data_IF_991128487021
#
_entry.id   IF_991128487021
#
_cell.length_a   1.000
_cell.length_b   1.000
_cell.length_c   1.000
_cell.angle_alpha   90.00
_cell.angle_beta   90.00
_cell.angle_gamma   90.00
#
_symmetry.space_group_name_H-M   'P 1'
#
loop_
_entity.id
_entity.type
_entity.pdbx_description
1 polymer ?
#
# COMPACT_ATOMS: atom_id res chain seq x y z
N UNK A 1 -13.56 22.86 -7.21
CA UNK A 1 -11.71 23.26 -7.49
C UNK A 1 -11.37 22.73 -8.44
N UNK A 2 -10.97 23.83 -9.41
CA UNK A 2 -9.94 23.37 -10.67
C UNK A 2 -8.32 23.64 -10.72
N UNK A 3 -8.03 22.52 -11.00
CA UNK A 3 -6.36 22.55 -10.65
C UNK A 3 -5.18 21.21 -10.41
N UNK A 4 -6.81 20.38 -9.68
CA UNK A 4 -6.02 18.97 -9.68
C UNK A 4 -5.98 17.62 -10.89
N UNK A 5 -4.77 17.61 -11.62
CA UNK A 5 -4.89 16.83 -12.25
C UNK A 5 -4.45 15.73 -12.43
N UNK A 6 -5.10 14.46 -12.42
CA UNK A 6 -4.70 13.66 -11.91
C UNK A 6 -3.76 12.72 -12.84
N UNK A 7 -2.93 12.03 -12.19
CA UNK A 7 -1.75 11.64 -12.93
C UNK A 7 -1.67 9.79 -13.05
N UNK A 8 -2.17 9.33 -13.74
CA UNK A 8 -1.93 7.88 -13.35
C UNK A 8 -0.62 7.63 -13.66
N UNK A 9 0.10 7.38 -12.53
CA UNK A 9 1.47 6.76 -12.99
C UNK A 9 1.25 5.29 -12.91
N UNK A 10 1.74 4.29 -14.15
CA UNK A 10 1.62 3.34 -14.46
C UNK A 10 3.65 2.76 -14.29
N UNK A 11 4.21 2.53 -13.35
CA UNK A 11 5.53 2.10 -13.10
C UNK A 11 5.75 0.99 -13.86
N UNK A 12 6.78 0.92 -14.78
CA UNK A 12 7.27 -0.53 -15.48
C UNK A 12 7.75 -1.53 -14.61
N UNK A 13 7.48 -2.68 -14.05
CA UNK A 13 7.77 -3.22 -13.12
C UNK A 13 8.86 -4.49 -13.49
N UNK A 14 10.15 -3.85 -13.03
CA UNK A 14 10.89 -4.67 -12.79
C UNK A 14 11.82 -4.85 -11.41
N UNK A 15 12.66 -5.67 -11.35
CA UNK A 15 13.59 -6.11 -10.00
C UNK A 15 14.38 -4.43 -9.45
N UNK A 16 14.96 -4.51 -10.09
CA UNK A 16 15.88 -3.23 -10.01
C UNK A 16 14.95 -1.85 -9.37
N UNK A 17 13.80 -1.36 -10.30
CA UNK A 17 12.84 -0.69 -9.43
C UNK A 17 12.42 -0.74 -7.99
N UNK A 18 11.87 -2.33 -7.89
CA UNK A 18 11.40 -2.28 -6.60
C UNK A 18 13.05 -2.48 -5.04
N UNK A 19 14.26 -2.77 -5.29
CA UNK A 19 15.04 -2.68 -5.18
C UNK A 19 15.27 -1.17 -4.60
N UNK A 20 15.20 0.05 -5.80
CA UNK A 20 15.23 1.31 -4.96
C UNK A 20 14.28 1.74 -4.39
N UNK A 21 13.06 1.44 -4.46
CA UNK A 21 11.77 1.88 -4.06
C UNK A 21 12.20 1.37 -2.01
N UNK A 22 12.57 0.13 -2.40
CA UNK A 22 12.88 -0.63 -0.74
C UNK A 22 14.12 0.06 -0.40
N UNK A 23 14.76 0.40 -0.96
CA UNK A 23 16.30 1.37 -0.49
C UNK A 23 15.76 2.42 0.20
N UNK A 24 14.97 3.45 -0.51
CA UNK A 24 14.37 4.65 -0.27
C UNK A 24 13.18 4.71 0.80
N UNK A 25 12.52 3.43 0.94
CA UNK A 25 11.75 3.55 2.13
C UNK A 25 12.31 2.89 3.01
N UNK A 26 13.44 2.07 3.35
CA UNK A 26 14.31 2.05 4.48
C UNK A 26 15.07 3.03 4.97
N UNK A 27 15.48 4.12 3.93
CA UNK A 27 16.36 5.20 4.46
C UNK A 27 15.28 6.25 4.71
N UNK A 28 13.89 6.16 4.97
CA UNK A 28 12.80 7.27 5.17
C UNK A 28 12.70 8.31 3.91
N UNK A 29 13.16 8.35 2.99
CA UNK A 29 13.31 9.05 1.51
C UNK A 29 11.72 8.84 1.14
N UNK A 30 11.42 7.76 0.85
CA UNK A 30 9.69 7.22 0.63
C UNK A 30 9.10 6.96 1.51
N UNK A 31 8.09 7.65 2.13
CA UNK A 31 7.17 7.86 3.16
C UNK A 31 5.64 7.19 2.29
N UNK A 32 5.22 5.83 2.52
CA UNK A 32 3.85 5.22 2.21
C UNK A 32 2.75 5.35 3.55
N UNK A 33 2.46 6.16 3.30
CA UNK A 33 1.32 6.49 4.52
C UNK A 33 0.32 4.97 4.34
N UNK A 34 0.19 4.73 5.72
CA UNK A 34 -0.58 3.48 5.90
C UNK A 34 -1.71 4.34 6.74
N UNK A 35 -2.91 3.86 6.04
CA UNK A 35 -4.39 4.53 6.11
C UNK A 35 -4.94 3.31 7.55
N UNK A 36 -4.68 2.27 7.09
CA UNK A 36 -5.33 1.04 8.25
C UNK A 36 -4.58 -0.04 8.20
N UNK A 37 -4.34 -0.55 9.32
CA UNK A 37 -3.73 -2.51 9.50
C UNK A 37 -4.84 -2.85 9.82
N UNK A 38 -5.27 -4.01 9.67
CA UNK A 38 -6.71 -4.89 9.73
C UNK A 38 -6.06 -6.09 9.90
N UNK A 39 -6.44 -6.95 10.47
CA UNK A 39 -6.46 -8.33 10.61
C UNK A 39 -6.96 -9.14 9.40
N UNK A 40 -7.03 -10.40 9.44
CA UNK A 40 -6.80 -11.33 8.14
C UNK A 40 -8.10 -11.59 7.43
N UNK A 41 -9.14 -12.08 9.09
CA UNK A 41 -10.24 -11.63 9.31
C UNK A 41 -11.43 -10.49 8.40
N UNK A 42 -10.83 -9.51 8.57
CA UNK A 42 -11.11 -8.16 8.13
C UNK A 42 -11.08 -7.98 6.66
N UNK A 43 -10.14 -8.66 6.12
CA UNK A 43 -9.67 -8.46 4.44
C UNK A 43 -10.47 -8.41 3.80
N UNK A 44 -11.85 -8.81 3.69
CA UNK A 44 -13.36 -8.78 2.70
C UNK A 44 -13.57 -7.62 2.75
N UNK A 45 -13.83 -6.91 4.08
CA UNK A 45 -14.65 -5.51 4.47
C UNK A 45 -13.27 -4.62 3.74
N UNK A 46 -12.20 -4.73 4.13
CA UNK A 46 -11.28 -3.89 3.42
C UNK A 46 -11.23 -3.32 2.39
N UNK A 47 -11.27 -4.49 1.52
CA UNK A 47 -11.13 -4.83 0.01
C UNK A 47 -12.79 -4.04 -0.42
N UNK A 48 -13.44 -4.36 -0.17
CA UNK A 48 -14.98 -3.14 -0.02
C UNK A 48 -14.67 -2.44 -0.03
N UNK A 49 -14.06 -2.00 1.13
CA UNK A 49 -14.12 -0.39 1.00
C UNK A 49 -12.95 0.25 0.05
N UNK A 50 -11.65 0.00 -0.18
CA UNK A 50 -11.00 0.21 -1.44
C UNK A 50 -11.91 0.17 -2.43
N UNK A 51 -12.36 -0.74 -3.13
CA UNK A 51 -13.26 -0.91 -4.85
C UNK A 51 -14.10 1.12 -4.53
N UNK A 52 -15.03 0.80 -3.40
CA UNK A 52 -16.08 1.70 -2.84
C UNK A 52 -15.19 3.32 -3.24
N UNK A 53 -13.84 3.36 -3.53
CA UNK A 53 -12.95 4.64 -3.68
C UNK A 53 -12.95 5.50 -1.85
N UNK A 54 -12.15 6.17 -1.86
CA UNK A 54 -11.74 7.03 -0.76
C UNK A 54 -10.77 6.57 0.06
N UNK A 55 -10.00 5.52 0.06
CA UNK A 55 -8.60 5.00 0.35
C UNK A 55 -7.55 6.26 0.22
N UNK A 56 -7.33 6.55 1.23
CA UNK A 56 -6.31 7.82 1.77
C UNK A 56 -4.80 7.28 2.05
N UNK A 57 -4.29 5.99 1.77
CA UNK A 57 -3.33 5.25 1.91
C UNK A 57 -3.49 3.98 1.94
N UNK A 58 -2.41 3.32 2.18
CA UNK A 58 -2.25 1.64 2.08
C UNK A 58 -3.04 1.89 3.23
N UNK A 59 -3.78 0.24 2.97
CA UNK A 59 -4.57 -0.98 4.14
C UNK A 59 -3.34 -1.98 3.67
N UNK A 60 -2.97 -1.94 5.21
CA UNK A 60 -2.17 -3.25 5.58
C UNK A 60 -2.59 -4.43 5.72
N UNK A 61 -3.00 -5.38 5.81
CA UNK A 61 -3.57 -6.69 5.98
C UNK A 61 -2.45 -7.27 6.69
N UNK A 62 -2.73 -7.97 8.20
CA UNK A 62 -1.61 -8.28 9.34
C UNK A 62 -2.13 -10.03 9.32
N UNK A 63 -0.90 -10.49 9.00
CA UNK A 63 -0.69 -12.37 8.48
C UNK A 63 -0.23 -12.14 10.01
N UNK A 64 -0.49 -12.76 11.14
CA UNK A 64 0.18 -13.18 11.92
C UNK A 64 0.40 -14.97 11.24
N UNK A 65 1.87 -15.44 11.24
CA UNK A 65 2.25 -16.68 10.77
C UNK A 65 2.27 -17.41 11.66
N UNK A 66 1.33 -18.31 11.71
CA UNK A 66 0.97 -19.31 12.77
C UNK A 66 2.48 -19.80 12.75
N UNK A 67 2.91 -20.07 14.01
CA UNK A 67 4.76 -19.95 13.46
C UNK A 67 5.06 -21.60 13.21
N UNK A 68 5.43 -22.05 11.92
CA UNK A 68 6.28 -22.99 11.88
C UNK A 68 7.83 -23.42 12.74
N UNK A 69 7.51 -23.64 13.82
CA UNK A 69 8.94 -23.58 14.57
C UNK A 69 9.99 -24.33 13.99
#
# INVERSE_FOLDING_TARGET
>A
PGGVRGVDFRLDPNPVLLDVLAAGAADGILRVPVDAELPLEEAPLALARNRAGGARGKTVIVVHASGHR
#
